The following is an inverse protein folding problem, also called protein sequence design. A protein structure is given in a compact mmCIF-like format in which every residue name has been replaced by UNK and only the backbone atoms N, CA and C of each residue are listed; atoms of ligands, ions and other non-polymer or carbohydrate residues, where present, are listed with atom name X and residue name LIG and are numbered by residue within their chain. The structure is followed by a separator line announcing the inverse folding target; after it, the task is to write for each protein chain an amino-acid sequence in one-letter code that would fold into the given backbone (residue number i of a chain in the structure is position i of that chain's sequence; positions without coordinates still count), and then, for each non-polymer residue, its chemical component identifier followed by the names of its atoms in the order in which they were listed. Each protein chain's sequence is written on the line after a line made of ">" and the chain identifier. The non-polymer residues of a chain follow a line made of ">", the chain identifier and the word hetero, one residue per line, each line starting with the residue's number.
data_IF_456036430346
#
_entry.id   IF_456036430346
#
_cell.length_a   1.000
_cell.length_b   1.000
_cell.length_c   1.000
_cell.angle_alpha   90.00
_cell.angle_beta   90.00
_cell.angle_gamma   90.00
#
_symmetry.space_group_name_H-M   'P 1'
#
loop_
_entity.id
_entity.type
_entity.pdbx_description
1 polymer ?
#
# COMPACT_ATOMS: atom_id res chain seq x y z
N UNK A 1 -5.96 -18.60 -4.27
CA UNK A 1 -5.49 -17.40 -4.47
C UNK A 1 -4.12 -17.01 -4.81
N UNK A 2 -3.72 -15.94 -5.53
CA UNK A 2 -2.33 -15.56 -5.64
C UNK A 2 -1.75 -14.22 -4.90
N UNK A 3 -0.40 -14.67 -4.73
CA UNK A 3 0.07 -13.76 -4.06
C UNK A 3 1.07 -13.00 -5.01
N UNK A 4 1.11 -11.49 -4.70
CA UNK A 4 1.24 -10.14 -5.19
C UNK A 4 2.18 -9.43 -4.26
N UNK A 5 3.61 -9.27 -5.06
CA UNK A 5 4.43 -8.19 -4.21
C UNK A 5 3.75 -7.51 -4.49
N UNK A 6 3.68 -5.76 -3.82
CA UNK A 6 3.77 -4.20 -3.98
C UNK A 6 5.18 -3.84 -3.31
N UNK A 7 5.83 -3.37 -4.35
CA UNK A 7 7.11 -2.43 -3.66
C UNK A 7 6.49 -1.05 -3.72
N UNK A 8 6.63 -0.44 -2.75
CA UNK A 8 6.35 1.03 -1.91
C UNK A 8 7.84 1.53 -1.88
N UNK A 9 7.83 2.99 -1.77
CA UNK A 9 8.43 4.15 -0.91
C UNK A 9 8.18 4.68 0.08
N UNK A 10 8.80 4.21 1.47
CA UNK A 10 8.73 5.28 2.36
C UNK A 10 10.23 6.47 2.77
N UNK A 11 9.99 7.45 3.06
CA UNK A 11 10.83 8.07 3.79
C UNK A 11 12.28 8.06 3.13
N UNK A 12 12.00 7.60 1.60
CA UNK A 12 13.43 7.10 0.68
C UNK A 12 13.96 5.78 1.14
N UNK A 13 13.65 5.00 2.04
CA UNK A 13 13.45 3.29 2.03
C UNK A 13 12.37 2.74 0.58
N UNK A 14 12.94 2.33 0.20
CA UNK A 14 12.19 0.95 -1.02
C UNK A 14 11.71 0.02 0.04
N UNK A 15 10.52 -0.60 0.83
CA UNK A 15 10.06 -1.81 0.48
C UNK A 15 8.80 -2.32 0.25
N UNK A 16 8.76 -3.54 0.63
CA UNK A 16 7.80 -4.60 -0.16
C UNK A 16 6.83 -5.46 0.70
N UNK A 17 5.66 -5.99 0.35
CA UNK A 17 4.56 -6.35 0.71
C UNK A 17 3.83 -7.25 0.02
N UNK A 18 3.52 -8.33 1.05
CA UNK A 18 2.89 -9.27 0.16
C UNK A 18 1.71 -9.23 0.44
N UNK A 19 0.49 -9.26 -0.69
CA UNK A 19 -0.79 -9.13 -0.79
C UNK A 19 -1.70 -10.65 -1.76
N UNK A 20 -2.24 -10.82 -0.80
CA UNK A 20 -2.97 -12.27 -1.37
C UNK A 20 -4.49 -11.67 -1.93
N UNK A 21 -4.45 -12.09 -3.52
CA UNK A 21 -5.49 -11.70 -4.01
C UNK A 21 -5.92 -12.60 -5.21
N UNK A 22 -6.89 -12.98 -6.06
CA UNK A 22 -7.35 -13.70 -6.93
C UNK A 22 -7.04 -13.25 -8.17
N UNK A 23 -6.90 -11.61 -8.21
CA UNK A 23 -6.80 -10.90 -9.46
C UNK A 23 -5.74 -9.76 -8.90
N UNK A 24 -5.35 -9.05 -9.86
CA UNK A 24 -4.80 -8.11 -9.84
C UNK A 24 -5.19 -6.48 -8.46
N UNK A 25 -4.62 -6.46 -7.60
CA UNK A 25 -4.97 -5.99 -6.29
C UNK A 25 -5.63 -4.31 -6.48
N UNK A 26 -7.16 -4.64 -6.02
CA UNK A 26 -7.17 -3.17 -5.99
C UNK A 26 -6.79 -2.16 -5.10
N UNK A 27 -6.64 -0.52 -5.93
CA UNK A 27 -5.89 0.14 -5.19
C UNK A 27 -6.10 0.99 -3.42
N UNK A 28 -7.45 0.35 -3.27
CA UNK A 28 -8.22 -0.21 -1.95
C UNK A 28 -7.14 -1.19 -1.30
N UNK A 29 -6.74 -2.51 -1.55
CA UNK A 29 -6.02 -3.34 -1.00
C UNK A 29 -5.01 -3.28 -0.71
N UNK A 30 -4.36 -2.56 -2.25
CA UNK A 30 -2.92 -2.31 -1.38
C UNK A 30 -2.50 -1.21 -0.85
N UNK A 31 -3.39 0.23 -1.15
CA UNK A 31 -3.10 1.12 0.62
C UNK A 31 -3.63 0.78 1.58
N UNK A 32 -4.53 -0.28 1.34
CA UNK A 32 -4.67 -0.40 3.06
C UNK A 32 -3.58 -1.67 3.49
N UNK A 33 -3.08 -2.28 2.85
CA UNK A 33 -1.78 -3.56 2.67
C UNK A 33 -0.38 -2.57 3.29
N UNK A 34 -0.44 -1.33 2.30
CA UNK A 34 1.01 -1.13 2.45
C UNK A 34 1.19 -0.12 3.63
N UNK A 35 -0.06 0.98 4.01
CA UNK A 35 -0.45 1.83 5.17
C UNK A 35 -0.32 0.85 6.70
N UNK A 36 -1.01 -0.36 6.52
CA UNK A 36 -0.77 -1.16 7.46
C UNK A 36 0.57 -1.65 7.88
N UNK A 37 1.38 -2.09 6.89
CA UNK A 37 2.92 -2.31 6.75
C UNK A 37 3.68 -0.73 7.62
N UNK A 38 3.76 0.45 7.00
CA UNK A 38 4.00 1.66 7.45
C UNK A 38 3.99 1.90 8.87
N UNK A 39 2.14 1.51 9.13
CA UNK A 39 2.01 2.43 10.50
C UNK A 39 1.24 0.98 11.25
N UNK A 40 1.68 0.19 11.55
CA UNK A 40 0.88 -0.92 12.23
C UNK A 40 0.41 -0.39 13.54
N UNK A 41 -1.34 -0.18 13.73
CA UNK A 41 -1.42 0.34 14.61
C UNK A 41 -1.80 1.29 14.59
N UNK A 42 -2.03 2.10 13.64
CA UNK A 42 -2.54 3.58 13.49
C UNK A 42 -3.48 3.34 12.62
N UNK A 43 -4.98 3.93 13.17
CA UNK A 43 -5.94 4.41 12.29
C UNK A 43 -5.64 4.76 10.77
N UNK A 44 -6.33 4.49 9.66
CA UNK A 44 -6.56 5.08 8.41
C UNK A 44 -6.77 6.68 8.75
N UNK A 45 -5.58 7.46 8.56
CA UNK A 45 -5.94 9.01 8.29
C UNK A 45 -7.15 9.45 7.89
N UNK A 46 -7.84 10.12 8.86
CA UNK A 46 -9.60 10.76 8.77
C UNK A 46 -9.13 11.65 7.28
N UNK A 47 -9.89 12.37 6.63
CA UNK A 47 -10.05 13.35 6.16
C UNK A 47 -9.23 13.45 4.37
N UNK A 48 -8.92 12.08 4.74
CA UNK A 48 -7.98 12.16 2.55
C UNK A 48 -9.39 11.86 1.60
N UNK A 49 -8.99 12.52 0.61
CA UNK A 49 -10.80 12.40 -0.47
C UNK A 49 -10.20 11.77 -1.44
N UNK A 50 -9.14 11.06 -1.35
CA UNK A 50 -8.82 10.04 -2.40
C UNK A 50 -7.43 9.24 -1.59
N UNK A 51 -7.14 7.69 -2.19
CA UNK A 51 -6.39 6.88 -1.61
C UNK A 51 -5.09 7.51 -2.32
N UNK A 52 -5.06 7.89 -3.24
CA UNK A 52 -3.87 8.41 -4.02
C UNK A 52 -2.95 9.59 -2.75
N UNK A 53 -4.48 10.19 -2.16
CA UNK A 53 -4.03 11.45 -1.42
C UNK A 53 -3.59 10.89 -0.14
N UNK A 54 -3.86 10.12 0.52
CA UNK A 54 -3.88 9.33 1.81
C UNK A 54 -2.03 9.03 1.84
N UNK A 55 -2.26 8.02 0.61
CA UNK A 55 -0.57 7.58 0.32
C UNK A 55 0.25 8.96 0.65
N UNK A 56 0.31 9.85 0.05
CA UNK A 56 0.78 11.12 -0.71
C UNK A 56 0.99 11.60 0.48
N UNK A 57 -0.05 11.78 1.56
CA UNK A 57 0.27 12.79 2.97
C UNK A 57 1.20 12.03 3.73
N UNK A 58 0.98 10.40 3.76
CA UNK A 58 1.79 9.75 4.95
C UNK A 58 3.03 9.47 4.28
N UNK A 59 3.44 10.25 3.08
CA UNK A 59 4.95 9.77 2.62
C UNK A 59 5.08 8.80 2.13
N UNK A 60 4.27 8.09 1.51
CA UNK A 60 4.07 6.39 0.59
C UNK A 60 4.17 6.98 -0.81
N UNK A 61 4.95 6.33 -1.55
CA UNK A 61 4.55 5.82 -3.00
C UNK A 61 4.78 4.41 -3.44
N UNK A 62 3.58 4.10 -4.15
CA UNK A 62 3.25 2.33 -4.88
C UNK A 62 4.23 2.78 -5.84
N UNK A 63 5.50 1.79 -5.85
CA UNK A 63 6.23 1.73 -7.43
C UNK A 63 6.19 1.11 -8.23
N UNK A 64 5.89 -0.46 -7.66
CA UNK A 64 5.54 -1.77 -8.83
C UNK A 64 4.79 -2.94 -8.13
N UNK A 65 4.07 -3.58 -8.81
CA UNK A 65 2.72 -4.42 -8.26
C UNK A 65 2.69 -5.60 -8.97
N UNK A 66 3.17 -6.59 -8.86
CA UNK A 66 3.65 -8.32 -9.62
C UNK A 66 3.27 -9.19 -9.19
N UNK A 67 2.60 -9.70 -9.38
CA UNK A 67 2.35 -11.46 -9.42
C UNK A 67 3.31 -12.33 -8.74
N UNK A 68 3.53 -13.30 -7.66
CA UNK A 68 4.51 -13.89 -7.29
C UNK A 68 3.93 -15.64 -7.16
#
# INVERSE_FOLDING_TARGET
>A
MNSWKVTYEMQGETRDIEVSASAIPSKEAIAFAVYSDAFPGAAAPDGASSIDEWLFVSGIVVRNITLI
#
